data_IF_158792930076
#
_entry.id   IF_158792930076
#
_cell.length_a   1.000
_cell.length_b   1.000
_cell.length_c   1.000
_cell.angle_alpha   90.00
_cell.angle_beta   90.00
_cell.angle_gamma   90.00
#
_symmetry.space_group_name_H-M   'P 1'
#
loop_
_entity.id
_entity.type
_entity.pdbx_description
1 polymer ?
#
# COMPACT_ATOMS: atom_id res chain seq x y z
N UNK A 1 -35.89 -25.11 42.93
CA UNK A 1 -34.88 -24.40 43.40
C UNK A 1 -33.60 -23.69 43.67
N UNK A 2 -32.82 -24.98 43.62
CA UNK A 2 -31.50 -24.69 43.70
C UNK A 2 -30.28 -24.66 42.75
N UNK A 3 -31.08 -25.67 41.90
CA UNK A 3 -30.25 -25.36 40.44
C UNK A 3 -30.17 -24.17 39.70
N UNK A 4 -31.17 -23.84 39.82
CA UNK A 4 -31.55 -22.72 38.71
C UNK A 4 -30.80 -21.06 39.31
N UNK A 5 -30.22 -21.11 40.37
CA UNK A 5 -29.79 -20.47 41.25
C UNK A 5 -28.01 -20.68 40.92
N UNK A 6 -27.45 -21.82 40.86
CA UNK A 6 -26.01 -22.11 41.06
C UNK A 6 -25.70 -21.62 39.29
N UNK A 7 -26.90 -21.44 38.14
CA UNK A 7 -26.84 -21.50 36.77
C UNK A 7 -26.85 -19.80 36.74
N UNK A 8 -27.23 -19.18 37.32
CA UNK A 8 -27.23 -17.78 37.80
C UNK A 8 -26.12 -17.21 37.86
N UNK A 9 -25.39 -17.69 38.91
CA UNK A 9 -24.07 -17.34 39.45
C UNK A 9 -23.09 -17.49 38.91
N UNK A 10 -23.29 -18.62 38.36
CA UNK A 10 -22.20 -19.03 36.42
C UNK A 10 -22.44 -17.90 35.31
N UNK A 11 -23.63 -17.33 35.13
CA UNK A 11 -23.04 -16.80 34.22
C UNK A 11 -23.35 -15.18 34.70
N UNK A 12 -23.63 -14.83 35.51
CA UNK A 12 -23.22 -13.67 36.45
C UNK A 12 -21.62 -13.46 36.62
N UNK A 13 -20.66 -14.90 36.84
CA UNK A 13 -19.52 -14.72 36.82
C UNK A 13 -18.57 -14.75 35.11
N UNK A 14 -19.16 -15.07 33.90
CA UNK A 14 -19.24 -14.84 33.04
C UNK A 14 -19.09 -13.65 32.54
N UNK A 15 -19.87 -12.77 32.90
CA UNK A 15 -20.27 -11.57 32.56
C UNK A 15 -19.04 -10.47 33.71
N UNK A 16 -18.50 -11.02 34.57
CA UNK A 16 -17.08 -10.24 34.91
C UNK A 16 -15.91 -10.70 34.77
N UNK A 17 -15.63 -11.55 33.73
CA UNK A 17 -14.43 -11.44 33.19
C UNK A 17 -14.56 -10.08 31.69
N UNK A 18 -15.96 -9.31 31.85
CA UNK A 18 -15.80 -8.79 30.81
C UNK A 18 -15.11 -7.34 31.03
N UNK A 19 -14.44 -6.95 29.83
CA UNK A 19 -13.06 -6.22 30.10
C UNK A 19 -12.56 -5.51 30.20
N UNK A 20 -11.16 -6.07 30.27
CA UNK A 20 -9.98 -5.54 30.31
C UNK A 20 -9.77 -4.33 29.69
N UNK A 21 -10.52 -3.19 29.82
CA UNK A 21 -10.57 -2.08 28.93
C UNK A 21 -9.21 -1.84 28.78
N UNK A 22 -8.58 -1.90 27.43
CA UNK A 22 -7.27 -1.78 26.88
C UNK A 22 -7.04 -0.13 26.85
N UNK A 23 -6.09 -0.05 28.26
CA UNK A 23 -5.55 1.32 28.07
C UNK A 23 -5.21 1.60 27.15
N UNK A 24 -5.92 2.11 25.97
CA UNK A 24 -5.32 2.87 24.82
C UNK A 24 -4.07 3.97 24.97
N UNK A 25 -2.68 3.13 25.17
CA UNK A 25 -1.94 4.25 25.43
C UNK A 25 -1.89 5.43 24.77
N UNK A 26 -2.01 6.57 25.61
CA UNK A 26 -2.12 7.94 24.86
C UNK A 26 -0.79 8.30 24.40
N UNK A 27 -0.84 8.01 22.88
CA UNK A 27 0.28 8.20 22.43
C UNK A 27 0.65 9.66 21.41
N UNK A 28 1.54 10.22 21.76
CA UNK A 28 1.78 11.82 21.52
C UNK A 28 1.48 11.97 19.68
N UNK A 29 0.92 10.69 19.26
CA UNK A 29 0.85 10.52 17.40
C UNK A 29 -0.93 9.95 17.51
N UNK A 30 -1.11 10.00 16.21
CA UNK A 30 -2.71 9.61 15.69
C UNK A 30 -1.91 8.88 13.96
N UNK A 31 -2.63 8.24 14.27
CA UNK A 31 -2.31 6.77 12.45
C UNK A 31 -3.04 7.54 11.96
N UNK A 32 -2.36 7.84 10.48
CA UNK A 32 -3.26 8.27 9.14
C UNK A 32 -3.09 7.07 7.97
N UNK A 33 -3.26 7.76 7.15
CA UNK A 33 -3.05 6.47 5.62
C UNK A 33 -1.96 5.82 5.45
N UNK A 34 -2.29 5.07 4.79
CA UNK A 34 -0.86 3.83 4.59
C UNK A 34 -0.23 3.80 3.34
N UNK A 35 0.54 4.09 3.33
CA UNK A 35 1.88 4.58 2.21
C UNK A 35 2.81 3.30 1.42
N UNK A 36 2.69 3.10 0.38
CA UNK A 36 3.18 1.67 -0.62
C UNK A 36 4.21 2.57 -1.25
N UNK A 37 5.73 2.32 -1.06
CA UNK A 37 6.53 3.67 -1.74
C UNK A 37 7.80 2.39 -2.06
N UNK A 38 7.69 2.80 -3.25
CA UNK A 38 8.51 1.66 -4.34
C UNK A 38 10.24 2.63 -4.53
N UNK A 39 10.92 2.02 -4.29
CA UNK A 39 12.23 2.94 -4.46
C UNK A 39 13.64 1.91 -6.09
N UNK A 40 13.48 2.81 -6.65
CA UNK A 40 14.29 3.06 -8.32
C UNK A 40 15.05 3.55 -8.87
N UNK A 41 16.08 2.63 -8.92
CA UNK A 41 17.32 2.89 -9.63
C UNK A 41 17.73 2.70 -11.04
N UNK A 42 17.51 3.77 -11.66
CA UNK A 42 17.10 4.20 -12.90
C UNK A 42 18.72 4.28 -13.85
N UNK A 43 19.00 3.41 -14.67
CA UNK A 43 20.22 3.12 -15.26
C UNK A 43 21.10 4.40 -15.79
N UNK A 44 22.17 4.61 -16.41
CA UNK A 44 22.43 5.97 -16.40
C UNK A 44 21.99 6.25 -17.85
N UNK A 45 21.97 7.71 -17.90
CA UNK A 45 21.34 8.02 -19.38
C UNK A 45 19.31 7.36 -19.55
N UNK A 46 18.97 5.99 -19.05
CA UNK A 46 17.83 5.66 -19.02
C UNK A 46 16.92 6.40 -18.42
N UNK A 47 16.37 7.45 -18.08
CA UNK A 47 16.07 8.28 -17.28
C UNK A 47 14.45 9.00 -18.15
N UNK A 48 14.76 9.43 -18.79
CA UNK A 48 13.72 10.06 -19.65
C UNK A 48 13.22 8.77 -20.72
N UNK A 49 13.64 7.79 -21.14
CA UNK A 49 13.46 6.49 -21.49
C UNK A 49 12.64 5.57 -20.95
N UNK A 50 12.71 5.68 -19.05
CA UNK A 50 12.04 5.10 -18.83
C UNK A 50 10.69 5.85 -17.79
N UNK A 51 11.09 7.41 -18.17
CA UNK A 51 9.74 8.04 -17.66
C UNK A 51 8.58 7.71 -18.63
N UNK A 52 8.44 8.04 -20.33
CA UNK A 52 8.16 8.00 -21.11
C UNK A 52 7.04 6.35 -21.34
N UNK A 53 8.07 5.89 -20.98
CA UNK A 53 7.61 4.17 -21.09
C UNK A 53 6.22 4.28 -19.36
N UNK A 54 6.79 4.87 -18.24
CA UNK A 54 6.22 4.82 -17.45
C UNK A 54 4.56 5.71 -17.90
N UNK A 55 4.83 6.96 -17.83
CA UNK A 55 3.74 7.56 -18.15
C UNK A 55 2.27 7.48 -18.33
N UNK A 56 2.20 6.66 -19.34
CA UNK A 56 1.50 6.78 -20.25
C UNK A 56 0.41 5.82 -19.86
N UNK A 57 1.06 4.30 -19.15
CA UNK A 57 0.18 3.23 -18.65
C UNK A 57 -0.19 3.41 -16.69
N UNK A 58 1.03 3.97 -16.59
CA UNK A 58 0.98 4.49 -14.90
C UNK A 58 -0.16 5.50 -14.95
N UNK A 59 -0.11 6.56 -15.43
CA UNK A 59 -1.07 7.67 -15.45
C UNK A 59 -2.66 6.77 -15.50
N UNK A 60 -2.95 6.20 -16.80
CA UNK A 60 -4.02 5.65 -16.74
C UNK A 60 -4.61 4.62 -15.74
N UNK A 61 -3.76 3.94 -15.07
CA UNK A 61 -3.70 2.80 -14.34
C UNK A 61 -4.43 3.61 -13.12
N UNK A 62 -3.21 4.87 -12.39
CA UNK A 62 -3.67 5.21 -10.95
C UNK A 62 -5.05 6.21 -10.96
N UNK A 63 -4.95 6.72 -12.28
CA UNK A 63 -6.12 7.59 -12.04
C UNK A 63 -7.28 7.12 -12.37
N UNK A 64 -7.48 6.12 -12.68
CA UNK A 64 -8.35 5.14 -12.52
C UNK A 64 -9.05 3.91 -10.95
N UNK A 65 -7.80 3.72 -10.57
CA UNK A 65 -7.74 3.69 -9.17
C UNK A 65 -7.81 4.15 -8.24
N UNK A 66 -7.95 6.17 -8.55
CA UNK A 66 -8.48 6.87 -7.57
C UNK A 66 -9.86 6.42 -7.93
N UNK A 67 -10.41 6.32 -8.89
CA UNK A 67 -11.60 6.97 -9.42
C UNK A 67 -12.72 5.43 -8.61
N UNK A 68 -12.64 4.53 -8.66
CA UNK A 68 -12.88 3.05 -7.54
C UNK A 68 -12.84 2.92 -6.52
N UNK A 69 -11.84 4.54 -5.64
CA UNK A 69 -11.68 4.43 -4.05
C UNK A 69 -10.18 3.64 -4.47
N UNK A 70 -9.62 2.56 -4.64
CA UNK A 70 -8.71 1.42 -4.88
C UNK A 70 -7.69 2.17 -3.75
N UNK A 71 -7.28 3.53 -4.53
CA UNK A 71 -6.58 4.28 -3.74
C UNK A 71 -6.57 5.54 -3.58
N UNK A 72 -5.84 6.27 -2.30
CA UNK A 72 -6.53 7.97 -1.69
C UNK A 72 -5.56 8.64 -3.15
N UNK A 73 -4.58 8.21 -3.04
CA UNK A 73 -3.52 9.68 -3.94
C UNK A 73 -2.38 8.69 -4.51
N UNK A 74 -1.77 9.27 -5.11
CA UNK A 74 -0.10 8.70 -5.95
C UNK A 74 0.55 9.98 -5.58
N UNK A 75 1.67 9.74 -5.87
CA UNK A 75 3.23 10.63 -5.83
C UNK A 75 4.39 10.18 -6.38
N UNK A 76 5.20 10.91 -7.14
CA UNK A 76 5.87 10.52 -7.98
C UNK A 76 7.18 11.49 -7.31
N UNK A 77 8.15 11.10 -6.45
CA UNK A 77 9.69 11.66 -6.43
C UNK A 77 10.57 11.59 -7.23
N UNK A 78 11.43 12.24 -7.88
CA UNK A 78 12.54 12.20 -8.58
C UNK A 78 13.82 13.13 -7.80
N UNK A 79 15.16 12.20 -7.48
CA UNK A 79 16.41 13.31 -6.97
C UNK A 79 17.37 12.51 -7.34
N UNK A 80 18.67 13.11 -7.33
CA UNK A 80 19.83 12.78 -7.50
C UNK A 80 20.29 11.49 -7.04
N UNK A 81 20.84 10.41 -8.00
CA UNK A 81 21.36 9.43 -6.79
C UNK A 81 22.58 9.92 -6.12
N UNK A 82 23.07 9.85 -4.70
CA UNK A 82 24.32 10.20 -4.01
C UNK A 82 25.45 9.20 -4.18
N UNK A 83 25.26 7.72 -4.58
CA UNK A 83 25.80 6.89 -4.90
C UNK A 83 25.55 5.73 -5.84
N UNK A 84 26.83 4.80 -5.54
CA UNK A 84 25.97 3.70 -6.81
C UNK A 84 25.15 2.66 -6.23
N UNK A 85 24.21 2.52 -5.17
CA UNK A 85 23.43 1.98 -4.56
C UNK A 85 22.25 2.82 -4.30
N UNK A 86 22.54 4.13 -4.42
CA UNK A 86 21.04 5.02 -4.49
C UNK A 86 19.94 4.87 -5.37
N UNK A 87 19.11 5.44 -5.33
CA UNK A 87 17.84 5.21 -6.40
C UNK A 87 17.53 7.02 -7.11
N UNK A 88 17.22 6.95 -8.01
CA UNK A 88 16.69 8.18 -8.83
C UNK A 88 15.71 8.44 -8.68
N UNK A 89 14.43 7.35 -8.56
CA UNK A 89 13.00 7.31 -8.31
C UNK A 89 12.10 6.89 -7.08
N UNK A 90 11.21 7.86 -6.96
CA UNK A 90 10.49 7.14 -5.66
C UNK A 90 8.96 7.04 -6.27
N UNK A 91 8.21 6.21 -6.12
CA UNK A 91 6.86 5.96 -6.65
C UNK A 91 6.25 5.89 -5.02
N UNK A 92 4.55 6.74 -5.31
CA UNK A 92 4.37 6.02 -3.78
C UNK A 92 2.78 6.19 -4.16
N UNK A 93 2.36 5.54 -3.49
CA UNK A 93 0.84 5.10 -3.37
C UNK A 93 0.10 5.15 -2.29
N UNK A 94 -0.57 5.82 -2.12
CA UNK A 94 -1.72 6.00 -0.34
C UNK A 94 -2.71 5.60 -0.59
N UNK A 95 -3.01 4.53 0.61
CA UNK A 95 -4.11 3.83 0.76
C UNK A 95 -5.27 4.31 1.99
N UNK A 96 -6.50 4.20 1.80
CA UNK A 96 -7.20 4.72 2.64
C UNK A 96 -7.15 4.25 4.12
N UNK A 97 -6.34 2.75 4.62
CA UNK A 97 -5.86 2.20 5.68
C UNK A 97 -5.24 0.80 5.40
N UNK A 98 -5.28 0.14 6.48
CA UNK A 98 -4.41 -1.42 5.96
C UNK A 98 -5.76 -2.73 5.66
N UNK A 99 -7.34 -2.18 5.90
CA UNK A 99 -8.04 -3.00 5.08
C UNK A 99 -8.19 -3.20 3.55
N UNK A 100 -7.45 -1.78 3.24
CA UNK A 100 -7.44 -1.67 1.95
C UNK A 100 -6.85 -2.85 0.68
N UNK A 101 -6.03 -3.42 1.65
CA UNK A 101 -4.84 -4.20 1.37
C UNK A 101 -5.79 -6.02 0.93
N UNK A 102 -6.67 -5.76 1.66
CA UNK A 102 -7.59 -7.30 1.11
C UNK A 102 -8.29 -7.22 0.00
N UNK A 103 -8.13 -8.28 -0.79
CA UNK A 103 -8.37 -8.64 -2.23
C UNK A 103 -7.42 -7.68 -3.13
N UNK A 104 -6.93 -6.54 -2.54
CA UNK A 104 -5.94 -5.75 -3.55
C UNK A 104 -5.52 -6.08 -4.72
N UNK A 105 -4.90 -7.30 -4.74
CA UNK A 105 -3.98 -8.04 -6.04
C UNK A 105 -5.37 -7.99 -7.00
N UNK A 106 -6.55 -8.85 -6.62
CA UNK A 106 -7.73 -9.43 -7.48
C UNK A 106 -7.95 -7.82 -8.56
N UNK A 107 -7.91 -6.82 -7.43
CA UNK A 107 -8.69 -5.80 -7.97
C UNK A 107 -7.76 -4.78 -8.71
N UNK A 108 -6.46 -5.15 -8.32
CA UNK A 108 -5.87 -4.68 -9.56
C UNK A 108 -5.02 -5.64 -10.30
N UNK A 109 -5.44 -6.46 -10.20
CA UNK A 109 -4.93 -7.52 -11.87
C UNK A 109 -6.30 -6.95 -12.86
N UNK A 110 -7.59 -7.23 -12.26
CA UNK A 110 -8.86 -6.78 -13.25
C UNK A 110 -8.77 -5.33 -13.64
N UNK A 111 -7.93 -4.84 -12.71
CA UNK A 111 -7.65 -2.91 -13.88
C UNK A 111 -7.01 -2.93 -14.75
N UNK A 112 -5.73 -3.61 -14.35
CA UNK A 112 -4.87 -3.63 -15.39
C UNK A 112 -4.75 -4.35 -16.12
N UNK A 113 -5.49 -5.70 -16.59
CA UNK A 113 -5.99 -5.93 -17.43
C UNK A 113 -6.85 -5.30 -18.02
N UNK A 114 -7.91 -4.51 -17.89
CA UNK A 114 -8.45 -3.74 -18.99
C UNK A 114 -7.61 -2.45 -19.44
N UNK A 115 -7.03 -1.83 -18.46
CA UNK A 115 -5.92 -0.57 -18.84
C UNK A 115 -4.72 -0.66 -19.63
N UNK A 116 -3.96 -2.04 -19.53
CA UNK A 116 -2.60 -2.33 -19.90
C UNK A 116 -2.78 -3.59 -21.20
N UNK A 117 -4.08 -4.50 -20.77
CA UNK A 117 -4.15 -5.49 -21.65
C UNK A 117 -3.78 -6.95 -21.32
N UNK A 118 -4.05 -7.96 -21.63
CA UNK A 118 -3.37 -9.38 -21.37
C UNK A 118 -2.35 -9.11 -20.45
N UNK A 119 -2.07 -10.76 -19.56
CA UNK A 119 -0.97 -10.94 -18.29
C UNK A 119 0.35 -10.69 -19.04
N UNK A 120 0.70 -11.33 -20.22
CA UNK A 120 1.76 -11.63 -21.28
C UNK A 120 2.14 -10.11 -21.84
N UNK A 121 1.62 -9.07 -21.84
CA UNK A 121 1.82 -8.26 -22.08
C UNK A 121 2.46 -7.29 -21.39
N UNK A 122 1.90 -7.45 -19.82
CA UNK A 122 2.30 -6.86 -18.55
C UNK A 122 3.77 -7.64 -18.40
N UNK A 123 3.96 -8.91 -18.42
CA UNK A 123 5.16 -9.36 -18.32
C UNK A 123 6.06 -8.66 -18.96
N UNK A 124 5.76 -8.62 -19.94
CA UNK A 124 6.73 -8.17 -20.86
C UNK A 124 6.90 -7.00 -21.04
N UNK A 125 6.13 -6.24 -20.17
CA UNK A 125 6.83 -4.53 -20.19
C UNK A 125 7.43 -4.65 -19.11
N UNK A 126 7.29 -5.45 -17.89
CA UNK A 126 8.14 -5.23 -16.89
C UNK A 126 9.27 -6.37 -16.68
N UNK A 127 9.93 -7.43 -17.57
CA UNK A 127 11.16 -7.45 -18.43
C UNK A 127 11.43 -6.61 -19.00
N UNK A 128 10.88 -5.40 -19.81
CA UNK A 128 11.83 -4.65 -20.75
C UNK A 128 11.85 -3.44 -19.79
N UNK A 129 11.37 -3.50 -18.50
CA UNK A 129 12.19 -2.67 -17.38
C UNK A 129 12.78 -2.81 -16.91
N UNK A 130 13.17 -3.86 -16.52
CA UNK A 130 14.76 -4.41 -15.99
C UNK A 130 15.83 -4.04 -16.72
N UNK A 131 15.45 -3.96 -18.30
CA UNK A 131 17.00 -3.25 -18.84
C UNK A 131 17.23 -1.86 -18.42
N UNK A 132 16.19 -0.98 -18.21
CA UNK A 132 16.74 0.12 -17.81
C UNK A 132 16.28 0.81 -16.41
N UNK A 133 16.00 -0.12 -15.69
CA UNK A 133 15.90 0.10 -14.22
C UNK A 133 15.74 -0.95 -13.37
N UNK A 134 16.60 -0.62 -12.17
CA UNK A 134 16.06 -2.02 -10.67
C UNK A 134 15.07 -1.05 -9.92
N UNK A 135 14.50 -1.90 -9.22
CA UNK A 135 13.86 -2.06 -7.62
C UNK A 135 14.86 -2.07 -7.01
N UNK A 136 15.19 -1.07 -5.83
CA UNK A 136 15.92 -1.32 -5.02
C UNK A 136 15.59 -1.62 -3.48
N UNK A 137 14.32 -1.71 -3.99
CA UNK A 137 12.92 -1.89 -2.68
C UNK A 137 11.99 -1.26 -2.69
N UNK A 138 10.94 -1.78 -1.88
CA UNK A 138 9.69 -1.11 -1.50
C UNK A 138 9.57 -1.82 0.15
N UNK A 139 8.17 -0.69 0.49
CA UNK A 139 7.97 -0.33 1.96
C UNK A 139 6.71 -0.33 1.96
N UNK A 140 5.91 -0.41 3.07
CA UNK A 140 4.18 0.11 3.23
C UNK A 140 5.11 0.62 5.10
N UNK A 141 4.14 1.68 5.03
CA UNK A 141 4.37 2.78 5.77
C UNK A 141 3.21 3.28 6.12
N UNK A 142 2.46 3.53 7.28
CA UNK A 142 1.84 4.32 8.52
C UNK A 142 1.99 5.72 8.46
N UNK A 143 0.75 6.82 7.81
CA UNK A 143 0.95 7.83 8.16
C UNK A 143 1.39 8.30 9.35
N UNK A 144 2.27 9.16 10.32
CA UNK A 144 1.83 9.62 11.98
C UNK A 144 1.73 10.99 11.88
N UNK A 145 1.13 11.53 12.53
CA UNK A 145 0.30 12.76 12.61
C UNK A 145 0.57 13.65 14.26
N UNK A 146 1.22 14.33 14.51
CA UNK A 146 0.71 14.38 16.03
C UNK A 146 -0.31 15.28 16.61
N UNK A 147 -0.39 14.84 17.91
CA UNK A 147 -2.10 15.59 18.52
C UNK A 147 -1.89 16.86 18.54
#
# INVERSE_FOLDING_TARGET
>A
MRLAKATLWFVLGLLLFGTQASVAQNKPYKEGTVWTVTFIKVKPGMFDVYMRDLSVQRKKLMDEAKKQGLIVSERMLSGFAVGREDWDLMLMVEYKNWAAFDGLSDKFDALALRVVGSEEKQVQTMVKRTEVREIVGQKTLQELTFK
#
